data_IF_924506773723
#
_entry.id   IF_924506773723
#
_cell.length_a   1.000
_cell.length_b   1.000
_cell.length_c   1.000
_cell.angle_alpha   90.00
_cell.angle_beta   90.00
_cell.angle_gamma   90.00
#
_symmetry.space_group_name_H-M   'P 1'
#
loop_
_entity.id
_entity.type
_entity.pdbx_description
1 polymer ?
#
# COMPACT_ATOMS: atom_id res chain seq x y z
N UNK A 1 -14.57 6.97 10.36
CA UNK A 1 -13.41 7.84 9.77
C UNK A 1 -12.16 7.04 9.43
N UNK A 2 -11.22 7.81 8.36
CA UNK A 2 -10.19 7.15 7.90
C UNK A 2 -8.66 8.10 8.55
N UNK A 3 -8.02 7.34 9.16
CA UNK A 3 -6.35 8.34 9.44
C UNK A 3 -5.32 7.81 8.43
N UNK A 4 -4.67 8.99 8.35
CA UNK A 4 -3.44 8.66 7.99
C UNK A 4 -2.77 8.20 8.61
N UNK A 5 -1.77 7.12 7.95
CA UNK A 5 -1.06 6.50 8.82
C UNK A 5 0.31 6.53 7.72
N UNK A 6 1.85 6.04 7.85
CA UNK A 6 2.63 5.47 7.53
C UNK A 6 2.59 3.80 7.35
N UNK A 7 3.75 3.14 6.36
CA UNK A 7 3.45 1.59 6.71
C UNK A 7 5.03 1.39 6.26
N UNK A 8 5.65 0.35 6.20
CA UNK A 8 6.79 0.12 5.88
C UNK A 8 6.42 -1.64 5.22
N UNK A 9 6.54 -1.42 3.47
CA UNK A 9 6.75 -2.43 2.44
C UNK A 9 7.52 -4.34 3.15
N UNK A 10 7.12 -4.95 3.40
CA UNK A 10 7.79 -6.07 3.37
C UNK A 10 8.47 -6.95 2.80
N UNK A 11 7.14 -7.01 1.60
CA UNK A 11 7.95 -7.42 0.22
C UNK A 11 7.54 -6.70 -1.01
N UNK A 12 8.14 -6.82 -2.15
CA UNK A 12 8.14 -5.99 -3.24
C UNK A 12 6.07 -6.46 -3.37
N UNK A 13 5.35 -5.14 -3.68
CA UNK A 13 4.01 -5.80 -4.12
C UNK A 13 3.69 -4.94 -5.36
N UNK A 14 2.51 -5.84 -5.96
CA UNK A 14 2.37 -5.45 -7.05
C UNK A 14 1.02 -5.35 -7.30
N UNK A 15 0.37 -4.16 -8.13
CA UNK A 15 -0.79 -4.06 -8.77
C UNK A 15 -1.34 -4.90 -10.14
N UNK A 16 -2.61 -5.10 -10.50
CA UNK A 16 -2.75 -5.36 -11.53
C UNK A 16 -3.19 -4.09 -12.52
N UNK A 17 -2.70 -3.34 -13.37
CA UNK A 17 -2.87 -2.40 -13.74
C UNK A 17 -3.39 -2.43 -15.49
N UNK A 18 -4.63 -2.93 -15.81
CA UNK A 18 -5.10 -3.60 -17.10
C UNK A 18 -4.46 -4.80 -17.82
N UNK A 19 -3.97 -5.75 -17.00
CA UNK A 19 -3.23 -7.38 -16.90
C UNK A 19 -1.64 -7.06 -17.17
N UNK A 20 -1.34 -5.88 -16.64
CA UNK A 20 0.37 -5.36 -15.82
C UNK A 20 0.67 -5.65 -15.11
N UNK A 21 1.10 -6.47 -14.18
CA UNK A 21 1.63 -6.14 -12.70
C UNK A 21 2.48 -5.21 -12.65
N UNK A 22 2.31 -4.11 -11.94
CA UNK A 22 3.14 -3.06 -11.64
C UNK A 22 3.60 -3.19 -10.33
N UNK A 23 5.27 -2.71 -10.06
CA UNK A 23 5.60 -2.72 -8.70
C UNK A 23 5.03 -1.71 -8.23
N UNK A 24 4.25 -1.35 -7.32
CA UNK A 24 3.88 0.15 -6.68
C UNK A 24 4.52 0.31 -5.11
N UNK A 25 4.74 -0.58 -4.57
CA UNK A 25 5.92 -0.45 -3.27
C UNK A 25 6.96 -1.57 -3.23
N UNK A 26 8.49 -0.98 -2.91
CA UNK A 26 9.69 -1.90 -3.22
C UNK A 26 9.60 -2.32 -1.58
N UNK A 27 9.88 -3.18 -1.32
CA UNK A 27 10.24 -4.29 -0.10
C UNK A 27 11.77 -3.04 0.89
N UNK A 28 10.83 -2.98 1.96
CA UNK A 28 11.49 -1.99 3.14
C UNK A 28 11.58 -0.66 2.86
N UNK A 29 11.21 -0.31 1.90
CA UNK A 29 11.17 1.42 1.53
C UNK A 29 9.39 1.59 2.83
N UNK A 30 9.41 3.10 3.10
CA UNK A 30 8.05 3.74 3.90
C UNK A 30 7.42 4.01 3.18
N UNK A 31 5.84 4.09 2.96
CA UNK A 31 5.20 4.50 2.21
C UNK A 31 3.97 5.37 2.97
N UNK A 32 3.44 6.40 2.32
CA UNK A 32 1.99 6.71 3.01
C UNK A 32 0.92 6.39 2.82
N UNK A 33 0.16 5.71 3.77
CA UNK A 33 -1.63 5.28 3.63
C UNK A 33 -2.25 5.41 4.17
N UNK A 34 -3.78 5.30 4.24
CA UNK A 34 -4.95 5.16 4.63
C UNK A 34 -5.08 4.09 6.02
N UNK A 35 -5.64 4.11 7.17
CA UNK A 35 -6.50 3.38 7.77
C UNK A 35 -8.01 3.76 7.35
N UNK A 36 -8.66 3.00 7.30
CA UNK A 36 -10.39 3.11 6.94
C UNK A 36 -10.66 2.34 8.37
N UNK A 37 -12.14 2.93 8.92
CA UNK A 37 -12.44 2.47 9.74
C UNK A 37 -13.43 1.10 10.11
N UNK A 38 -12.84 0.05 8.42
CA UNK A 38 -13.08 -0.92 8.80
C UNK A 38 -11.92 -1.85 9.07
N UNK A 39 -11.15 -1.03 9.93
CA UNK A 39 -9.54 -1.54 9.94
C UNK A 39 -8.50 -2.20 8.69
N UNK A 40 -9.06 -1.90 7.53
CA UNK A 40 -8.09 -2.38 6.44
C UNK A 40 -7.27 -0.77 5.97
N UNK A 41 -6.35 -1.13 5.47
CA UNK A 41 -5.65 -0.75 4.92
C UNK A 41 -5.26 0.40 2.97
N UNK A 42 -5.25 1.27 3.18
CA UNK A 42 -4.86 1.57 1.47
C UNK A 42 -3.55 2.59 1.42
N UNK A 43 -2.66 1.45 0.62
CA UNK A 43 -1.42 2.35 -0.09
C UNK A 43 -1.74 3.41 -0.91
N UNK A 44 -0.71 4.23 -1.14
CA UNK A 44 -0.77 5.56 -2.25
C UNK A 44 0.27 5.09 -2.98
N UNK A 45 0.73 5.02 -4.00
CA UNK A 45 1.12 4.10 -5.05
C UNK A 45 2.08 5.79 -5.94
N UNK A 46 3.27 6.64 -4.74
CA UNK A 46 3.86 7.24 -5.74
C UNK A 46 4.17 7.40 -6.92
N UNK A 47 3.87 6.38 -7.24
CA UNK A 47 4.56 6.44 -9.05
C UNK A 47 3.76 6.24 -9.99
N UNK A 48 2.35 5.90 -9.53
CA UNK A 48 1.67 5.87 -10.38
C UNK A 48 -0.24 6.52 -10.53
N UNK A 49 0.45 7.47 -8.97
CA UNK A 49 -0.75 8.16 -8.91
C UNK A 49 -2.42 7.44 -8.10
N UNK A 50 -2.12 6.16 -7.94
CA UNK A 50 -3.03 4.68 -7.77
C UNK A 50 -3.57 4.49 -6.33
N UNK A 51 -4.36 4.17 -5.87
CA UNK A 51 -4.48 3.93 -4.32
C UNK A 51 -5.49 2.21 -4.61
N UNK A 52 -4.58 2.15 -3.58
CA UNK A 52 -5.54 0.23 -3.67
C UNK A 52 -4.82 -0.15 -2.08
N UNK A 53 -5.66 -1.34 -1.63
CA UNK A 53 -6.11 -2.05 -0.52
C UNK A 53 -5.26 -2.68 -0.36
N UNK A 54 -4.34 -3.25 0.66
CA UNK A 54 -3.04 -3.28 0.84
C UNK A 54 -3.34 -5.05 1.55
N UNK A 55 -3.09 -6.28 1.75
CA UNK A 55 -3.01 -7.15 2.59
C UNK A 55 -2.49 -7.27 3.92
N UNK A 56 -2.77 -7.95 4.62
CA UNK A 56 -2.06 -8.41 6.04
C UNK A 56 -0.68 -9.30 5.45
N UNK A 57 0.32 -8.72 6.38
CA UNK A 57 1.71 -9.64 6.01
C UNK A 57 2.44 -8.83 4.63
N UNK A 58 1.61 -7.83 3.78
CA UNK A 58 2.29 -7.45 2.76
C UNK A 58 3.21 -6.16 3.53
N UNK A 59 2.73 -5.60 4.57
CA UNK A 59 3.05 -4.24 5.37
C UNK A 59 3.24 -4.33 6.76
N UNK A 60 4.14 -3.74 7.55
CA UNK A 60 4.14 -3.11 9.15
C UNK A 60 3.58 -1.55 9.10
N UNK A 61 2.69 -1.49 10.04
CA UNK A 61 2.20 0.03 10.47
C UNK A 61 3.81 0.64 11.95
N UNK A 62 3.89 2.15 11.00
CA UNK A 62 4.86 2.81 12.15
C UNK A 62 4.74 3.77 12.73
#
# INVERSE_FOLDING_TARGET
>A
MSKPIKFRALKDIYWDDWGHMRRVFEKGQVYDGVMHSNGNVSGYSPFYDVSDGLDQGEYELI
#
